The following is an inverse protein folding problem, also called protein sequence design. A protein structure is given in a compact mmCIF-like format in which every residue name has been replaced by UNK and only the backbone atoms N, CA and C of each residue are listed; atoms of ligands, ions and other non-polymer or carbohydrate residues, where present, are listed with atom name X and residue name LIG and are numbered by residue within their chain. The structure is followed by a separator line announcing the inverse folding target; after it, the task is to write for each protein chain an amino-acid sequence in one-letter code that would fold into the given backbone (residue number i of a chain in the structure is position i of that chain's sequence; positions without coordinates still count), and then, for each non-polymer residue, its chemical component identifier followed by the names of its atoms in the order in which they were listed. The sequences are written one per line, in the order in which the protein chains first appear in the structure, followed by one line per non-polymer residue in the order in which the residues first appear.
data_IF_593100414896
#
_entry.id   IF_593100414896
#
_cell.length_a   1.000
_cell.length_b   1.000
_cell.length_c   1.000
_cell.angle_alpha   90.00
_cell.angle_beta   90.00
_cell.angle_gamma   90.00
#
_symmetry.space_group_name_H-M   'P 1'
#
loop_
_entity.id
_entity.type
_entity.pdbx_description
1 polymer ?
#
# COMPACT_ATOMS: atom_id res chain seq x y z
N UNK A 1 -11.20 -12.41 4.49
CA UNK A 1 -10.81 -10.62 3.47
C UNK A 1 -10.82 -10.68 2.13
N UNK A 2 -11.79 -9.88 1.35
CA UNK A 2 -11.51 -10.00 0.26
C UNK A 2 -10.42 -8.63 0.14
N UNK A 3 -9.26 -9.20 -1.25
CA UNK A 3 -8.42 -8.04 -1.84
C UNK A 3 -8.56 -7.37 -2.75
N UNK A 4 -9.53 -5.71 -2.94
CA UNK A 4 -9.48 -5.32 -4.79
C UNK A 4 -8.70 -4.52 -5.03
N UNK A 5 -7.60 -4.85 -5.70
CA UNK A 5 -6.50 -4.24 -6.58
C UNK A 5 -6.93 -3.36 -7.05
N UNK A 6 -7.08 -1.90 -7.25
CA UNK A 6 -7.64 -1.40 -8.52
C UNK A 6 -6.51 -0.15 -8.88
N UNK A 7 -6.58 -0.31 -10.42
CA UNK A 7 -5.92 1.32 -10.62
C UNK A 7 -6.49 1.16 -12.39
N UNK A 8 -6.65 2.68 -12.59
CA UNK A 8 -6.98 2.92 -14.07
C UNK A 8 -5.82 2.87 -15.25
N UNK A 9 -4.40 2.43 -14.75
CA UNK A 9 -3.15 1.89 -15.67
C UNK A 9 -3.53 0.25 -15.77
N UNK A 10 -4.15 -0.03 -17.31
CA UNK A 10 -3.54 -0.95 -18.01
C UNK A 10 -2.29 -1.82 -17.54
N UNK A 11 -1.14 -1.36 -17.55
CA UNK A 11 -0.10 -1.97 -17.25
C UNK A 11 0.34 -2.14 -15.77
N UNK A 12 -0.97 -1.33 -14.94
CA UNK A 12 -0.68 -1.73 -13.75
C UNK A 12 -1.59 -2.87 -13.01
N UNK A 13 -2.70 -3.52 -14.03
CA UNK A 13 -3.99 -4.38 -14.08
C UNK A 13 -2.68 -5.87 -14.67
N UNK A 14 -2.13 -5.90 -15.76
CA UNK A 14 -1.21 -6.36 -16.31
C UNK A 14 -0.32 -7.40 -15.09
N UNK A 15 0.27 -6.23 -14.45
CA UNK A 15 1.49 -6.99 -13.98
C UNK A 15 0.92 -7.27 -12.42
N UNK A 16 -0.45 -6.71 -11.90
CA UNK A 16 -1.38 -7.72 -11.26
C UNK A 16 -1.49 -9.29 -11.04
N UNK A 17 -2.30 -9.44 -12.68
CA UNK A 17 -2.81 -10.51 -13.30
C UNK A 17 -1.34 -11.41 -13.19
N UNK A 18 0.22 -11.01 -13.18
CA UNK A 18 0.68 -12.22 -13.56
C UNK A 18 1.50 -12.43 -12.05
N UNK A 19 0.81 -11.91 -10.70
CA UNK A 19 1.30 -12.64 -9.85
C UNK A 19 -0.11 -12.68 -8.98
N UNK A 20 -1.11 -12.24 -9.13
CA UNK A 20 -2.45 -12.24 -8.45
C UNK A 20 -3.44 -13.32 -9.08
N UNK A 21 -3.80 -13.24 -9.85
CA UNK A 21 -4.61 -13.84 -11.13
C UNK A 21 -5.38 -15.17 -10.64
N UNK A 22 -4.62 -16.14 -9.56
CA UNK A 22 -4.59 -17.37 -9.21
C UNK A 22 -5.21 -17.49 -8.23
N UNK A 23 -5.33 -16.21 -7.40
CA UNK A 23 -5.26 -15.97 -5.76
C UNK A 23 -6.83 -15.74 -5.64
N UNK A 24 -7.47 -16.57 -4.87
CA UNK A 24 -9.21 -16.62 -4.95
C UNK A 24 -9.75 -15.80 -3.55
N UNK A 25 -9.07 -15.09 -3.14
CA UNK A 25 -9.87 -13.70 -2.53
C UNK A 25 -9.24 -12.21 -2.97
N UNK A 26 -8.73 -12.16 -3.92
CA UNK A 26 -8.24 -11.35 -4.88
C UNK A 26 -8.93 -10.77 -6.15
N UNK A 27 -9.17 -9.67 -5.87
CA UNK A 27 -10.15 -9.27 -7.18
C UNK A 27 -9.31 -8.02 -7.94
N UNK A 28 -9.20 -7.92 -9.50
CA UNK A 28 -8.22 -7.17 -10.46
C UNK A 28 -9.41 -6.40 -10.86
N UNK A 29 -9.32 -5.25 -10.79
CA UNK A 29 -10.48 -4.09 -11.38
C UNK A 29 -9.36 -3.10 -12.00
N UNK A 30 -9.87 -2.74 -13.36
CA UNK A 30 -8.97 -1.96 -14.12
C UNK A 30 -10.78 -0.65 -13.55
N UNK A 31 -10.34 0.74 -13.50
CA UNK A 31 -10.85 1.92 -12.95
C UNK A 31 -10.48 2.32 -12.03
N UNK A 32 -11.23 4.08 -11.59
CA UNK A 32 -11.14 4.20 -10.56
C UNK A 32 -11.43 3.60 -8.78
N UNK A 33 -10.57 3.79 -8.28
CA UNK A 33 -10.87 3.00 -6.76
C UNK A 33 -11.26 3.59 -5.89
N UNK A 34 -12.11 5.14 -5.95
CA UNK A 34 -12.67 5.98 -5.47
C UNK A 34 -14.32 5.83 -5.75
N UNK A 35 -14.41 4.95 -6.59
CA UNK A 35 -15.70 4.10 -7.07
C UNK A 35 -15.96 2.48 -6.69
N UNK A 36 -15.11 2.45 -6.00
CA UNK A 36 -15.68 1.29 -4.77
C UNK A 36 -16.05 0.65 -3.73
N UNK A 37 -17.08 -0.01 -4.06
CA UNK A 37 -18.13 0.16 -2.97
C UNK A 37 -17.06 -1.06 -1.91
N UNK A 38 -16.55 -1.13 -0.63
CA UNK A 38 -15.85 -1.97 -0.14
C UNK A 38 -15.63 -1.33 1.70
N UNK A 39 -15.44 -2.18 2.57
CA UNK A 39 -14.99 -1.62 4.11
C UNK A 39 -14.00 -0.68 3.76
N UNK A 40 -13.12 -1.00 3.26
CA UNK A 40 -11.73 0.02 3.68
C UNK A 40 -11.03 0.51 2.26
N UNK A 41 -10.83 1.55 2.06
CA UNK A 41 -9.75 2.15 0.90
C UNK A 41 -8.52 2.38 1.73
N UNK A 42 -7.52 2.34 0.43
CA UNK A 42 -6.04 2.16 1.23
C UNK A 42 -5.82 3.88 0.46
N UNK A 43 -5.34 4.35 1.05
CA UNK A 43 -4.16 6.25 0.45
C UNK A 43 -3.07 6.00 0.71
N UNK A 44 -2.80 5.71 -0.34
CA UNK A 44 -0.84 5.82 -0.49
C UNK A 44 0.07 6.63 -0.29
N UNK A 45 -0.34 7.57 1.03
CA UNK A 45 -0.29 8.68 1.41
C UNK A 45 1.38 8.82 1.55
N UNK A 46 2.24 10.12 1.88
CA UNK A 46 3.45 10.45 2.80
C UNK A 46 3.41 10.48 4.24
N UNK A 47 4.40 10.38 4.73
CA UNK A 47 4.79 10.41 6.61
C UNK A 47 3.80 11.71 7.26
N UNK A 48 3.56 12.97 6.60
CA UNK A 48 2.70 13.59 7.27
C UNK A 48 0.79 13.97 6.96
N UNK A 49 0.41 13.24 6.14
CA UNK A 49 -1.08 12.90 5.88
C UNK A 49 -1.36 14.02 5.05
N UNK A 50 -0.45 14.90 4.54
CA UNK A 50 -1.41 15.74 3.09
C UNK A 50 -1.97 14.97 2.04
N UNK A 51 -3.06 14.99 1.59
CA UNK A 51 -4.07 14.58 0.58
C UNK A 51 -4.57 15.26 -0.11
N UNK A 52 -3.32 16.16 -0.78
CA UNK A 52 -3.51 17.12 -1.73
C UNK A 52 -3.18 16.58 -3.11
N UNK A 53 -2.81 15.59 -3.39
CA UNK A 53 -1.55 14.90 -4.95
C UNK A 53 -2.23 14.08 -5.09
N UNK A 54 -2.48 13.57 -6.79
CA UNK A 54 -3.07 12.34 -6.81
C UNK A 54 -4.17 11.31 -6.80
N UNK A 55 -3.94 10.45 -6.19
CA UNK A 55 -5.02 9.44 -6.07
C UNK A 55 -5.74 10.42 -4.50
N UNK A 56 -4.56 10.58 -3.64
CA UNK A 56 -5.41 11.39 -2.27
C UNK A 56 -6.15 12.44 -2.29
N UNK A 57 -5.77 13.04 -3.76
CA UNK A 57 -7.03 14.41 -3.71
C UNK A 57 -7.81 13.96 -4.06
N UNK A 58 -8.21 12.78 -5.07
CA UNK A 58 -9.65 12.25 -5.26
C UNK A 58 -10.49 11.65 -3.80
N UNK A 59 -9.21 11.16 -2.92
CA UNK A 59 -10.02 10.28 -1.55
C UNK A 59 -10.48 11.34 -1.33
N UNK A 60 -9.67 12.55 -0.82
CA UNK A 60 -10.47 13.87 -0.03
C UNK A 60 -11.50 14.93 -0.58
N UNK A 61 -11.29 14.38 -1.85
CA UNK A 61 -12.96 15.21 -2.40
C UNK A 61 -13.87 14.26 -2.36
N UNK A 62 -13.92 12.60 -2.14
CA UNK A 62 -14.98 11.97 -2.20
C UNK A 62 -15.25 12.17 -0.80
N UNK A 63 -14.26 11.89 0.22
CA UNK A 63 -14.70 11.90 1.79
C UNK A 63 -14.91 13.02 2.47
N UNK A 64 -14.17 14.25 1.99
CA UNK A 64 -13.94 15.32 2.48
C UNK A 64 -12.99 15.97 3.06
N UNK A 65 -12.51 17.27 3.33
CA UNK A 65 -11.13 17.31 3.78
C UNK A 65 -10.86 17.54 4.94
N UNK A 66 -12.16 17.36 5.89
CA UNK A 66 -11.91 17.34 7.37
C UNK A 66 -10.89 15.71 7.67
N UNK A 67 -11.56 15.01 6.79
CA UNK A 67 -10.34 13.27 7.02
C UNK A 67 -9.14 13.90 6.81
N UNK A 68 -8.24 14.77 6.27
CA UNK A 68 -7.01 14.92 5.85
C UNK A 68 -6.62 15.31 7.31
N UNK A 69 -7.24 16.66 7.57
CA UNK A 69 -7.05 17.40 9.20
C UNK A 69 -7.13 16.80 10.51
N UNK A 70 -7.83 15.38 10.58
CA UNK A 70 -7.81 14.24 11.37
C UNK A 70 -6.91 13.38 11.44
N UNK A 71 -6.04 13.01 9.98
CA UNK A 71 -5.15 12.41 9.78
C UNK A 71 -4.03 12.90 10.34
N UNK A 72 -3.62 14.47 9.67
CA UNK A 72 -2.69 15.08 10.30
C UNK A 72 -2.40 15.36 11.41
N UNK A 73 -3.84 15.34 12.58
CA UNK A 73 -4.03 15.53 14.37
C UNK A 73 -3.04 14.29 14.54
N UNK A 74 -3.63 13.24 13.82
CA UNK A 74 -3.24 12.11 14.58
C UNK A 74 -1.81 11.31 14.44
N UNK A 75 -1.24 12.21 13.15
CA UNK A 75 0.01 11.75 12.90
C UNK A 75 1.11 13.14 13.68
N UNK A 76 0.62 14.03 13.89
CA UNK A 76 1.78 15.33 15.09
C UNK A 76 1.38 14.53 16.49
N UNK A 77 0.47 13.89 16.36
CA UNK A 77 0.36 13.03 18.20
C UNK A 77 1.19 11.74 18.15
N UNK A 78 1.63 11.22 17.34
CA UNK A 78 1.87 10.02 17.22
C UNK A 78 3.69 10.87 18.32
N UNK A 79 4.63 9.55 18.89
CA UNK A 79 5.65 9.93 19.02
C UNK A 79 7.24 10.65 18.26
N UNK A 80 6.92 9.83 17.45
CA UNK A 80 7.15 10.32 16.10
C UNK A 80 7.36 11.21 15.29
N UNK A 81 6.15 11.98 15.75
CA UNK A 81 5.56 13.32 14.73
C UNK A 81 5.53 12.81 13.36
N UNK A 82 5.67 11.33 13.32
CA UNK A 82 5.16 11.20 11.41
C UNK A 82 4.70 9.83 11.60
N UNK A 83 3.83 9.42 10.41
CA UNK A 83 3.90 8.34 10.11
C UNK A 83 4.92 7.50 9.13
N UNK A 84 5.36 6.34 9.56
CA UNK A 84 6.75 5.91 8.71
C UNK A 84 6.14 4.68 7.90
N UNK A 85 6.79 4.55 6.74
CA UNK A 85 7.09 3.90 5.74
C UNK A 85 6.91 2.60 6.23
N UNK A 86 6.54 1.41 6.14
CA UNK A 86 5.71 0.57 7.11
C UNK A 86 5.00 0.44 8.21
N UNK A 87 4.39 1.75 8.76
CA UNK A 87 3.28 1.13 9.57
C UNK A 87 1.89 2.17 8.42
N UNK A 88 0.67 1.91 9.39
CA UNK A 88 -0.45 2.22 8.42
C UNK A 88 -1.81 2.84 10.17
N UNK A 89 -2.92 3.55 9.47
CA UNK A 89 -3.64 4.34 10.39
C UNK A 89 -5.02 3.77 9.39
N UNK A 90 -6.34 3.84 10.13
CA UNK A 90 -7.36 3.25 9.95
C UNK A 90 -7.98 5.00 10.67
N UNK A 91 -8.88 5.58 9.46
CA UNK A 91 -9.88 6.40 9.93
C UNK A 91 -11.24 5.85 9.60
N UNK A 92 -12.00 6.71 10.59
CA UNK A 92 -13.93 6.80 9.59
C UNK A 92 -13.66 7.64 8.80
N UNK A 93 -14.17 7.41 7.48
CA UNK A 93 -14.82 8.32 6.29
C UNK A 93 -16.61 8.90 6.75
N UNK A 94 -17.03 8.44 7.08
CA UNK A 94 -18.22 8.84 7.06
C UNK A 94 -19.10 8.62 6.02
N UNK A 95 -18.70 7.67 5.10
CA UNK A 95 -19.23 7.59 4.06
C UNK A 95 -19.87 6.13 3.91
N UNK A 96 -20.91 5.58 4.13
CA UNK A 96 -21.68 4.76 4.09
C UNK A 96 -21.42 3.15 3.63
N UNK A 97 -20.72 3.70 2.14
CA UNK A 97 -20.10 2.67 0.91
C UNK A 97 -18.92 2.26 1.15
N UNK A 98 -17.88 3.62 1.72
CA UNK A 98 -16.61 3.15 2.12
C UNK A 98 -16.56 3.39 4.04
N UNK A 99 -16.69 2.79 4.95
CA UNK A 99 -16.39 3.51 5.85
C UNK A 99 -15.02 3.42 6.36
N UNK A 100 -14.02 2.83 5.81
CA UNK A 100 -12.73 3.06 6.06
C UNK A 100 -11.82 3.76 5.28
N UNK A 101 -10.90 4.31 6.08
CA UNK A 101 -9.93 4.77 5.23
C UNK A 101 -8.50 4.62 5.78
N UNK A 102 -7.46 4.00 5.26
CA UNK A 102 -6.16 3.01 5.37
C UNK A 102 -5.28 4.27 4.98
N UNK A 103 -5.14 5.18 5.55
CA UNK A 103 -3.41 5.51 5.78
C UNK A 103 -2.31 4.72 5.57
N UNK A 104 -1.31 4.75 4.59
CA UNK A 104 -0.36 3.89 4.58
C UNK A 104 0.58 4.45 3.68
N UNK A 105 1.95 5.26 4.11
CA UNK A 105 2.71 5.77 3.01
C UNK A 105 3.76 5.40 2.57
N UNK A 106 3.63 5.68 1.52
CA UNK A 106 4.65 5.33 0.08
C UNK A 106 5.89 5.74 0.07
N UNK A 107 5.84 6.81 0.78
CA UNK A 107 6.81 7.82 0.75
C UNK A 107 7.21 8.41 2.17
N UNK A 108 8.29 9.26 2.82
CA UNK A 108 8.50 10.02 3.94
C UNK A 108 7.51 11.75 3.45
N UNK A 109 7.97 12.30 1.86
CA UNK A 109 7.79 13.17 1.28
C UNK A 109 7.83 12.81 0.15
N UNK A 110 7.02 13.16 -0.70
CA UNK A 110 6.27 13.12 -2.43
C UNK A 110 7.69 13.98 -3.48
N UNK A 111 8.00 12.35 -3.58
CA UNK A 111 9.45 12.25 -4.45
C UNK A 111 9.07 10.98 -5.57
N UNK A 112 10.10 10.94 -6.36
CA UNK A 112 10.51 9.50 -6.99
C UNK A 112 11.86 9.28 -7.03
N UNK A 113 12.98 10.39 -5.88
CA UNK A 113 14.52 9.61 -5.90
C UNK A 113 14.35 8.56 -5.21
N UNK A 114 15.10 7.33 -5.50
CA UNK A 114 15.28 5.84 -5.28
C UNK A 114 14.08 5.17 -4.56
N UNK A 115 12.58 5.87 -5.37
CA UNK A 115 11.74 5.09 -4.91
C UNK A 115 11.30 3.82 -5.70
N UNK A 116 11.40 4.01 -6.76
CA UNK A 116 11.86 2.53 -8.30
C UNK A 116 12.68 1.90 -7.37
N UNK A 117 13.67 2.27 -6.69
CA UNK A 117 14.60 1.13 -6.35
C UNK A 117 14.63 0.50 -4.43
N UNK A 118 13.64 1.34 -4.06
CA UNK A 118 12.90 0.65 -2.49
C UNK A 118 12.28 -0.11 -2.65
N UNK A 119 12.11 -0.92 -0.99
CA UNK A 119 11.27 -1.49 -0.90
C UNK A 119 9.69 -1.32 -0.10
N UNK A 120 9.76 0.55 -0.49
CA UNK A 120 8.18 1.14 0.26
C UNK A 120 7.03 0.44 -0.03
N UNK A 121 7.12 -0.08 -2.00
CA UNK A 121 5.44 -0.46 -1.71
C UNK A 121 5.45 -1.85 -1.05
N UNK A 122 6.40 -2.69 -0.83
CA UNK A 122 6.51 -3.73 -0.25
C UNK A 122 5.87 -3.62 1.65
N UNK A 123 6.84 -2.51 2.07
CA UNK A 123 6.82 -2.32 3.49
C UNK A 123 5.21 -1.66 3.39
N UNK A 124 4.32 -0.85 2.85
CA UNK A 124 3.52 0.23 3.14
C UNK A 124 1.95 -1.32 2.45
N UNK A 125 2.25 -2.43 2.02
CA UNK A 125 1.28 -3.35 1.43
C UNK A 125 1.51 -4.53 2.91
N UNK A 126 2.31 -4.32 3.17
CA UNK A 126 2.79 -5.13 4.58
C UNK A 126 2.03 -4.52 6.19
N UNK A 127 2.07 -3.83 6.14
CA UNK A 127 1.45 -2.11 7.13
C UNK A 127 -0.18 -2.29 6.88
N UNK A 128 -0.78 -2.08 5.51
CA UNK A 128 -2.13 -2.64 5.57
C UNK A 128 -2.42 -3.54 5.94
N UNK A 129 -2.00 -4.89 5.23
CA UNK A 129 -2.42 -6.40 5.09
C UNK A 129 -2.35 -6.31 6.83
N UNK A 130 -0.93 -6.46 7.68
CA UNK A 130 -1.46 -6.62 8.87
C UNK A 130 -2.35 -5.64 10.00
N UNK A 131 -2.88 -4.57 9.14
CA UNK A 131 -4.13 -4.09 10.14
C UNK A 131 -5.30 -4.40 9.99
N UNK A 132 -5.52 -4.88 8.37
CA UNK A 132 -6.32 -5.54 8.19
C UNK A 132 -6.92 -6.90 8.64
N UNK A 133 -6.08 -8.10 8.62
CA UNK A 133 -5.99 -9.16 9.16
C UNK A 133 -6.91 -9.10 10.78
N UNK A 134 -5.91 -8.08 11.41
CA UNK A 134 -6.44 -7.63 12.53
C UNK A 134 -7.38 -6.65 13.01
N UNK A 135 -8.35 -6.57 12.39
CA UNK A 135 -9.50 -5.78 12.38
C UNK A 135 -11.08 -6.33 11.77
N UNK A 136 -11.47 -6.88 12.78
CA UNK A 136 -12.54 -7.92 12.36
C UNK A 136 -14.01 -7.02 11.33
N UNK A 137 -13.66 -5.11 11.53
CA UNK A 137 -15.01 -4.90 11.03
C UNK A 137 -14.50 -4.51 9.22
N UNK A 138 -13.26 -4.97 8.98
CA UNK A 138 -12.79 -4.92 7.72
C UNK A 138 -12.72 -6.40 7.18
N UNK A 139 -13.85 -6.69 5.97
CA UNK A 139 -14.07 -7.94 5.26
C UNK A 139 -13.20 -7.84 4.13
N UNK A 140 -13.29 -6.75 3.43
CA UNK A 140 -12.80 -5.85 1.68
C UNK A 140 -12.27 -4.87 2.03
N UNK A 141 -11.04 -4.30 1.39
CA UNK A 141 -10.06 -3.77 1.20
C UNK A 141 -9.97 -3.33 -0.16
N UNK A 142 -9.68 -2.30 -0.34
CA UNK A 142 -9.48 -1.79 -2.04
C UNK A 142 -8.09 -0.78 -1.82
N UNK A 143 -7.35 -1.55 -2.70
CA UNK A 143 -5.51 -0.71 -2.64
C UNK A 143 -5.06 -0.84 -4.06
N UNK A 144 -4.21 0.82 -4.05
CA UNK A 144 -4.39 0.98 -5.42
C UNK A 144 -2.77 0.51 -5.70
N UNK A 145 -2.04 0.97 -7.04
CA UNK A 145 -0.70 0.61 -7.43
C UNK A 145 0.13 1.53 -6.70
N UNK A 146 0.52 0.60 -5.20
CA UNK A 146 1.72 1.56 -4.04
C UNK A 146 2.88 2.10 -5.47
N UNK A 147 3.33 3.10 -5.11
CA UNK A 147 4.67 3.65 -5.20
C UNK A 147 4.72 4.11 -7.09
N UNK A 148 3.64 3.85 -7.36
CA UNK A 148 3.40 3.94 -8.64
C UNK A 148 3.38 4.95 -9.81
N UNK A 149 2.81 5.98 -8.68
CA UNK A 149 1.93 7.70 -9.19
C UNK A 149 3.32 8.27 -9.17
N UNK A 150 3.18 8.92 -8.22
CA UNK A 150 4.62 10.22 -7.77
C UNK A 150 6.05 9.36 -7.88
N UNK A 151 6.11 8.48 -7.02
CA UNK A 151 7.33 7.40 -6.75
C UNK A 151 7.54 6.75 -8.68
N UNK A 152 6.91 6.61 -9.05
CA UNK A 152 6.99 6.14 -10.55
C UNK A 152 8.25 4.74 -10.54
N UNK A 153 7.32 4.16 -9.74
CA UNK A 153 7.94 3.01 -9.59
C UNK A 153 7.50 2.24 -10.60
N UNK A 154 8.17 1.02 -11.56
CA UNK A 154 7.92 0.13 -12.54
C UNK A 154 6.54 -0.49 -12.28
N UNK A 155 5.08 -0.46 -12.48
CA UNK A 155 4.46 -1.38 -12.14
C UNK A 155 4.44 -2.74 -11.69
N UNK A 156 5.37 -3.34 -12.67
CA UNK A 156 5.97 -4.69 -12.28
C UNK A 156 6.38 -4.95 -11.13
N UNK A 157 7.52 -4.03 -10.55
CA UNK A 157 8.28 -4.33 -9.28
C UNK A 157 6.92 -3.99 -8.16
N UNK A 158 6.42 -3.01 -8.15
CA UNK A 158 5.18 -2.71 -7.45
C UNK A 158 4.36 -4.19 -6.99
N UNK A 159 4.25 -4.66 -8.21
CA UNK A 159 3.07 -5.75 -8.00
C UNK A 159 3.75 -6.71 -7.39
N UNK A 160 5.14 -6.93 -7.91
CA UNK A 160 5.80 -8.21 -7.51
C UNK A 160 6.11 -8.01 -5.43
N UNK A 161 6.63 -6.74 -5.17
CA UNK A 161 6.59 -6.50 -3.80
C UNK A 161 5.39 -6.31 -2.91
N UNK A 162 3.91 -6.06 -3.45
CA UNK A 162 2.82 -6.05 -2.81
C UNK A 162 2.70 -7.40 -2.43
N UNK A 163 2.77 -8.33 -4.24
CA UNK A 163 2.72 -9.95 -3.81
C UNK A 163 3.24 -10.75 -2.53
N UNK A 164 4.85 -9.82 -2.31
CA UNK A 164 5.55 -10.95 -1.18
C UNK A 164 4.79 -10.16 0.32
N UNK A 165 4.60 -9.31 0.03
CA UNK A 165 4.05 -8.87 1.11
C UNK A 165 2.37 -9.70 1.80
N UNK A 166 1.55 -9.91 0.47
CA UNK A 166 0.71 -10.82 0.61
C UNK A 166 1.09 -12.05 0.84
N UNK A 167 2.17 -13.18 0.18
CA UNK A 167 2.41 -13.90 0.80
C UNK A 167 2.38 -14.24 2.04
N UNK A 168 3.70 -13.46 2.71
CA UNK A 168 4.06 -13.21 4.16
C UNK A 168 2.40 -13.27 5.01
N UNK A 169 2.01 -12.51 4.81
CA UNK A 169 0.90 -12.17 5.58
C UNK A 169 -0.83 -12.54 5.28
N UNK A 170 -0.90 -12.70 4.48
CA UNK A 170 -2.32 -13.33 3.92
C UNK A 170 -2.66 -15.04 4.10
N UNK A 171 -1.24 -15.49 3.41
CA UNK A 171 -1.14 -16.78 2.86
C UNK A 171 -0.31 -17.60 3.90
N UNK A 172 0.06 -17.04 5.04
CA UNK A 172 1.16 -17.19 6.27
C UNK A 172 2.81 -17.29 6.14
N UNK A 173 3.11 -17.37 4.17
CA UNK A 173 4.37 -17.79 4.10
C UNK A 173 5.53 -17.13 4.70
N UNK A 174 5.69 -17.13 6.10
CA UNK A 174 7.14 -16.16 6.82
C UNK A 174 8.04 -17.09 6.91
N UNK A 175 8.88 -16.26 6.73
CA UNK A 175 10.65 -16.36 5.99
C UNK A 175 10.64 -16.89 7.42
N UNK A 176 11.81 -17.71 7.20
CA UNK A 176 12.85 -18.47 8.26
C UNK A 176 14.02 -18.68 7.66
N UNK A 177 15.15 -17.38 7.50
CA UNK A 177 16.32 -17.66 7.22
C UNK A 177 17.61 -18.29 8.32
N UNK A 178 17.55 -19.07 8.04
CA UNK A 178 18.89 -19.92 8.50
C UNK A 178 20.56 -18.68 9.05
N UNK A 179 20.53 -18.09 7.39
CA UNK A 179 21.98 -17.34 7.74
C UNK A 179 21.74 -15.89 6.90
N UNK A 180 22.81 -14.95 7.06
CA UNK A 180 22.54 -13.88 6.75
C UNK A 180 22.25 -13.56 4.71
N UNK A 181 23.25 -14.78 4.13
CA UNK A 181 22.80 -14.67 2.65
C UNK A 181 21.44 -14.69 2.32
N UNK A 182 20.95 -15.92 2.77
CA UNK A 182 19.68 -16.25 2.75
C UNK A 182 18.51 -15.23 2.49
N UNK A 183 18.74 -14.01 3.74
CA UNK A 183 18.12 -12.53 4.22
C UNK A 183 18.52 -11.73 2.65
N UNK A 184 19.59 -11.61 2.69
CA UNK A 184 20.09 -10.81 1.57
C UNK A 184 19.69 -11.02 0.24
N UNK A 185 19.58 -12.83 -0.40
CA UNK A 185 18.73 -12.57 -1.55
C UNK A 185 17.58 -12.61 -1.39
N UNK A 186 16.57 -12.94 -0.07
CA UNK A 186 15.26 -12.45 -0.12
C UNK A 186 14.87 -11.07 0.00
N UNK A 187 15.51 -10.03 0.37
CA UNK A 187 15.82 -8.67 -0.15
C UNK A 187 15.62 -7.85 -1.60
N UNK A 188 17.11 -8.52 -2.29
CA UNK A 188 17.08 -8.63 -3.58
C UNK A 188 15.92 -8.99 -4.09
N UNK A 189 15.44 -10.30 -3.93
CA UNK A 189 14.03 -11.15 -4.56
C UNK A 189 12.82 -10.01 -4.58
N UNK A 190 12.86 -9.25 -3.54
CA UNK A 190 11.77 -8.27 -3.23
C UNK A 190 12.11 -6.72 -4.22
N UNK A 191 13.04 -6.49 -4.15
CA UNK A 191 13.30 -5.37 -5.55
C UNK A 191 14.41 -5.38 -5.91
N UNK A 192 14.91 -6.17 -7.48
CA UNK A 192 15.96 -6.36 -8.25
C UNK A 192 16.91 -5.19 -8.64
N UNK A 193 15.87 -4.40 -8.93
CA UNK A 193 16.97 -2.93 -9.31
C UNK A 193 17.37 -2.49 -7.90
N UNK A 194 17.24 -2.75 -6.66
CA UNK A 194 17.91 -2.43 -5.63
C UNK A 194 19.39 -2.22 -5.92
N UNK A 195 20.03 -1.81 -4.79
CA UNK A 195 21.67 -2.30 -5.57
C UNK A 195 22.15 -2.80 -3.93
N UNK A 196 22.97 -4.43 -4.39
CA UNK A 196 23.21 -5.07 -2.83
C UNK A 196 25.06 -4.41 -2.70
N UNK A 197 25.27 -4.06 -1.72
CA UNK A 197 26.38 -3.92 -1.21
C UNK A 197 27.15 -5.11 -1.55
N UNK A 198 28.09 -4.82 -2.58
CA UNK A 198 28.60 -5.94 -3.26
C UNK A 198 30.42 -5.60 -2.73
N UNK A 199 31.02 -5.99 -2.13
CA UNK A 199 32.43 -6.00 -1.35
C UNK A 199 33.84 -5.11 -2.58
#
# INVERSE_FOLDING_TARGET
MQIILSAISSKMIEAWCEFFENEPNVLIKEGDITQIECDAVVSPANSFGFMDGGLDYALSERFGWDLEKKLQAIIKNLPEGELLVGQSLILETGDAKVPYLISAPTMRVPTNFNIDTSINAYLAMKAVLIKVKNDSKINSVAIPGLCTGVGRMQPIIAARQMYIAYKEIILEQKMDFSNFGDAQKYHWNINPQGMIWTH
#
